data_IF_698991942926
#
_entry.id   IF_698991942926
#
_cell.length_a   1.000
_cell.length_b   1.000
_cell.length_c   1.000
_cell.angle_alpha   90.00
_cell.angle_beta   90.00
_cell.angle_gamma   90.00
#
_symmetry.space_group_name_H-M   'P 1'
#
loop_
_entity.id
_entity.type
_entity.pdbx_description
1 polymer ?
#
# COMPACT_ATOMS: atom_id res chain seq x y z
N UNK A 1 30.52 3.15 0.33
CA UNK A 1 29.53 3.34 1.07
C UNK A 1 29.32 3.06 1.91
N UNK A 2 28.37 3.27 2.79
CA UNK A 2 28.87 2.65 4.50
C UNK A 2 27.68 1.46 4.58
N UNK A 3 26.21 1.62 3.79
CA UNK A 3 25.19 0.77 3.85
C UNK A 3 25.75 -0.94 3.39
N UNK A 4 25.42 -1.47 3.39
CA UNK A 4 24.98 -3.02 2.84
C UNK A 4 23.78 -3.42 2.93
N UNK A 5 23.02 -3.86 2.27
CA UNK A 5 21.69 -4.58 2.46
C UNK A 5 21.64 -5.93 2.06
N UNK A 6 20.89 -6.63 2.48
CA UNK A 6 20.83 -8.23 2.24
C UNK A 6 19.04 -8.64 2.41
N UNK A 7 18.30 -7.26 2.79
CA UNK A 7 16.75 -7.87 2.73
C UNK A 7 16.11 -6.29 1.93
N UNK A 8 15.64 -6.37 1.26
CA UNK A 8 14.13 -5.60 1.22
C UNK A 8 12.76 -5.91 1.28
N UNK A 9 11.94 -5.52 1.24
CA UNK A 9 10.79 -5.73 1.76
C UNK A 9 10.20 -4.54 0.61
N UNK A 10 9.15 -4.67 -0.22
CA UNK A 10 8.17 -3.70 -0.99
C UNK A 10 7.29 -3.99 -1.09
N UNK A 11 6.11 -3.12 -0.91
CA UNK A 11 4.78 -3.41 -1.23
C UNK A 11 4.34 -2.01 -2.51
N UNK A 12 4.41 -2.42 -3.39
CA UNK A 12 3.65 -1.61 -4.47
C UNK A 12 2.03 -1.64 -4.56
N UNK A 13 1.60 -0.51 -4.70
CA UNK A 13 -0.12 -1.22 -5.08
C UNK A 13 -0.56 0.31 -5.95
N UNK A 14 -2.04 0.11 -6.39
CA UNK A 14 -2.76 1.45 -6.53
C UNK A 14 -4.04 1.01 -6.22
N UNK A 15 -4.83 2.43 -6.33
CA UNK A 15 -6.44 1.85 -5.77
C UNK A 15 -7.46 2.47 -7.08
N UNK A 16 -8.22 1.22 -7.61
CA UNK A 16 -9.86 1.15 -8.24
C UNK A 16 -10.31 1.84 -7.32
N UNK A 17 -11.53 2.22 -8.00
CA UNK A 17 -13.30 2.87 -7.26
C UNK A 17 -13.77 2.43 -8.08
N UNK A 18 -15.20 2.10 -7.70
CA UNK A 18 -16.17 2.12 -8.64
C UNK A 18 -17.62 2.32 -7.77
N UNK A 19 -18.18 3.15 -8.63
CA UNK A 19 -19.74 3.07 -7.69
C UNK A 19 -21.01 2.30 -8.34
N UNK A 20 -20.63 1.44 -9.89
CA UNK A 20 -21.62 1.18 -10.39
C UNK A 20 -22.43 -0.28 -9.71
N UNK A 21 -21.44 -0.72 -8.84
CA UNK A 21 -22.38 -1.94 -8.26
C UNK A 21 -23.29 -1.51 -7.45
N UNK A 22 -22.56 -0.25 -6.39
CA UNK A 22 -24.10 -0.14 -5.55
C UNK A 22 -24.99 0.42 -5.84
N UNK A 23 -24.80 0.82 -7.09
CA UNK A 23 -26.31 1.72 -7.75
C UNK A 23 -26.92 0.19 -8.48
N UNK A 24 -26.37 -0.49 -8.93
CA UNK A 24 -27.21 -1.57 -9.97
C UNK A 24 -26.35 -3.02 -9.64
N UNK A 25 -26.48 -3.59 -8.78
CA UNK A 25 -26.11 -4.80 -8.00
C UNK A 25 -26.43 -6.13 -9.36
N UNK A 26 -27.48 -5.68 -9.92
CA UNK A 26 -27.48 -6.30 -11.40
C UNK A 26 -26.09 -6.75 -12.09
N UNK A 27 -25.30 -6.00 -12.09
CA UNK A 27 -24.01 -5.65 -12.67
C UNK A 27 -23.33 -7.12 -12.17
N UNK A 28 -23.17 -7.40 -11.18
CA UNK A 28 -22.08 -7.88 -10.15
C UNK A 28 -22.93 -9.65 -10.72
N UNK A 29 -22.07 -10.70 -10.89
CA UNK A 29 -22.66 -12.11 -10.64
C UNK A 29 -23.29 -12.89 -9.28
N UNK A 30 -23.74 -13.85 -9.18
CA UNK A 30 -24.49 -13.89 -8.37
C UNK A 30 -23.95 -14.22 -7.20
N UNK A 31 -22.98 -14.73 -7.14
CA UNK A 31 -21.71 -15.15 -6.24
C UNK A 31 -21.04 -14.09 -5.88
N UNK A 32 -21.11 -13.03 -6.33
CA UNK A 32 -20.48 -11.18 -5.52
C UNK A 32 -21.72 -10.77 -4.88
N UNK A 33 -22.71 -10.71 -5.15
CA UNK A 33 -23.82 -9.98 -5.04
C UNK A 33 -23.55 -9.31 -3.60
N UNK A 34 -23.09 -9.95 -2.56
CA UNK A 34 -22.49 -10.18 -1.15
C UNK A 34 -21.75 -8.70 -1.02
N UNK A 35 -20.99 -8.41 -2.29
CA UNK A 35 -20.06 -6.79 -1.99
C UNK A 35 -20.49 -5.46 -1.76
N UNK A 36 -22.18 -5.74 -2.41
CA UNK A 36 -23.03 -4.65 -2.20
C UNK A 36 -24.04 -4.63 -0.79
N UNK A 37 -24.09 -5.76 -0.47
CA UNK A 37 -24.93 -5.80 0.44
C UNK A 37 -24.23 -6.22 1.97
N UNK A 38 -24.69 -5.00 2.90
CA UNK A 38 -23.99 -5.31 3.92
C UNK A 38 -24.16 -6.65 5.20
N UNK A 39 -25.65 -6.92 4.59
CA UNK A 39 -25.49 -8.34 5.33
C UNK A 39 -24.92 -9.63 5.04
N UNK A 40 -24.80 -9.96 3.86
CA UNK A 40 -24.27 -10.76 3.32
C UNK A 40 -22.96 -10.64 3.05
N UNK A 41 -22.53 -9.17 3.22
CA UNK A 41 -20.62 -9.47 3.25
C UNK A 41 -20.05 -9.96 4.32
N UNK A 42 -20.55 -9.48 5.55
CA UNK A 42 -20.40 -9.95 6.92
C UNK A 42 -20.62 -11.36 7.08
N UNK A 43 -21.52 -12.38 6.64
CA UNK A 43 -21.83 -13.33 6.45
C UNK A 43 -21.11 -13.98 5.80
N UNK A 44 -20.50 -13.48 4.90
CA UNK A 44 -19.43 -13.70 3.28
C UNK A 44 -17.93 -14.05 4.13
N UNK A 45 -17.38 -13.45 5.12
CA UNK A 45 -16.44 -13.61 6.29
C UNK A 45 -16.58 -14.91 6.75
N UNK A 46 -17.38 -15.53 7.35
CA UNK A 46 -17.61 -16.98 7.97
C UNK A 46 -17.54 -18.31 6.99
N UNK A 47 -17.85 -17.73 5.36
CA UNK A 47 -17.77 -18.79 4.48
C UNK A 47 -16.62 -19.47 3.88
N UNK A 48 -17.02 -20.50 2.90
CA UNK A 48 -15.61 -20.77 2.40
C UNK A 48 -15.06 -19.91 0.96
N UNK A 49 -13.68 -19.77 0.94
CA UNK A 49 -13.32 -19.42 -0.08
C UNK A 49 -13.78 -19.24 -1.46
N UNK A 50 -14.61 -18.38 -2.24
CA UNK A 50 -14.56 -18.75 -3.76
C UNK A 50 -13.74 -18.70 -4.48
N UNK A 51 -14.01 -19.68 -5.54
CA UNK A 51 -12.63 -20.06 -6.51
C UNK A 51 -13.51 -19.66 -7.83
N UNK A 52 -12.76 -18.71 -8.41
CA UNK A 52 -12.84 -18.18 -9.84
C UNK A 52 -11.92 -18.92 -10.77
N UNK A 53 -12.23 -18.48 -11.91
CA UNK A 53 -11.07 -18.69 -13.42
C UNK A 53 -9.88 -18.37 -12.51
N UNK A 54 -9.64 -17.03 -12.37
CA UNK A 54 -8.18 -16.27 -12.13
C UNK A 54 -8.04 -15.93 -10.82
N UNK A 55 -8.85 -15.91 -9.99
CA UNK A 55 -8.61 -15.96 -8.12
C UNK A 55 -8.85 -17.01 -7.27
N UNK A 56 -7.92 -17.50 -6.34
CA UNK A 56 -8.96 -17.37 -4.69
C UNK A 56 -9.26 -16.17 -3.83
N UNK A 57 -10.42 -16.05 -3.69
CA UNK A 57 -11.10 -15.09 -3.10
C UNK A 57 -12.02 -15.12 -1.49
N UNK A 58 -10.86 -14.68 -0.52
CA UNK A 58 -11.01 -15.01 0.84
C UNK A 58 -10.74 -14.17 1.61
N UNK A 59 -11.95 -13.96 2.71
CA UNK A 59 -11.79 -12.98 3.95
C UNK A 59 -10.42 -13.30 3.86
N UNK A 60 -10.16 -11.85 5.08
CA UNK A 60 -8.93 -11.66 5.80
C UNK A 60 -9.04 -12.95 7.24
N UNK A 61 -8.50 -14.10 7.60
CA UNK A 61 -8.20 -14.81 8.91
C UNK A 61 -8.13 -13.99 9.65
N UNK A 62 -8.93 -14.80 10.86
CA UNK A 62 -8.27 -14.63 12.26
C UNK A 62 -6.99 -13.58 12.41
N UNK A 63 -5.99 -14.72 12.03
CA UNK A 63 -4.34 -14.69 12.19
C UNK A 63 -4.25 -13.44 11.78
N UNK A 64 -4.46 -13.08 10.18
CA UNK A 64 -4.37 -11.86 9.74
C UNK A 64 -4.83 -10.77 10.11
N UNK A 65 -5.78 -10.89 10.85
CA UNK A 65 -6.72 -9.70 11.21
C UNK A 65 -6.01 -9.45 13.18
N UNK A 66 -5.32 -10.73 13.69
CA UNK A 66 -4.82 -10.30 14.83
C UNK A 66 -3.10 -10.02 14.89
N UNK A 67 -2.58 -10.31 13.67
CA UNK A 67 -1.62 -10.37 13.77
C UNK A 67 -0.86 -8.63 13.29
N UNK A 68 -1.17 -8.25 12.07
CA UNK A 68 -1.34 -7.19 11.39
C UNK A 68 -1.71 -6.00 12.05
N UNK A 69 -1.71 -5.12 12.50
CA UNK A 69 -1.71 -4.22 13.87
C UNK A 69 -2.81 -3.10 13.39
N UNK A 70 -2.60 -3.19 11.78
CA UNK A 70 -3.26 -2.20 11.10
C UNK A 70 -4.57 -2.99 11.16
N UNK A 71 -4.87 -4.35 10.58
CA UNK A 71 -6.20 -4.53 10.97
C UNK A 71 -6.78 -4.95 12.22
N UNK A 72 -6.18 -4.96 13.24
CA UNK A 72 -6.28 -5.53 14.41
C UNK A 72 -7.28 -3.93 14.70
N UNK A 73 -6.90 -2.51 14.68
CA UNK A 73 -7.15 -1.43 14.93
C UNK A 73 -8.41 -0.74 13.80
N UNK A 74 -8.23 -1.52 12.76
CA UNK A 74 -9.02 -0.85 11.76
C UNK A 74 -10.14 -2.10 11.90
N UNK A 75 -10.14 -2.85 11.98
CA UNK A 75 -11.76 -3.44 11.72
C UNK A 75 -12.45 -3.98 12.94
N UNK A 76 -11.87 -3.75 14.30
CA UNK A 76 -11.92 -3.41 15.28
C UNK A 76 -13.24 -4.92 15.84
N UNK A 77 -13.18 -4.88 16.87
CA UNK A 77 -14.46 -6.43 17.15
C UNK A 77 -15.93 -6.19 16.34
N UNK A 78 -15.90 -5.11 15.34
CA UNK A 78 -17.31 -5.52 14.54
C UNK A 78 -18.01 -6.52 14.04
N UNK A 79 -17.42 -7.41 13.88
CA UNK A 79 -17.68 -8.97 13.55
C UNK A 79 -18.85 -9.28 14.26
N UNK A 80 -19.37 -8.65 15.81
CA UNK A 80 -20.49 -9.08 16.01
C UNK A 80 -21.51 -7.91 16.75
N UNK A 81 -21.36 -6.63 16.38
CA UNK A 81 -22.07 -5.27 16.28
C UNK A 81 -23.02 -5.43 15.05
N UNK A 82 -24.40 -5.20 15.67
CA UNK A 82 -25.37 -5.30 14.67
C UNK A 82 -25.56 -3.71 14.14
N UNK A 83 -26.01 -3.83 12.58
CA UNK A 83 -26.11 -2.54 12.21
C UNK A 83 -25.64 -1.45 11.97
N UNK A 84 -24.56 -1.51 11.20
CA UNK A 84 -23.80 -0.87 10.19
C UNK A 84 -24.16 -0.80 8.79
N UNK A 85 -24.78 -0.21 8.28
CA UNK A 85 -25.24 -0.31 7.08
C UNK A 85 -24.11 -0.19 6.04
N UNK A 86 -22.67 0.02 5.98
CA UNK A 86 -22.21 -0.39 5.45
C UNK A 86 -20.73 -0.82 6.48
N UNK A 87 -20.75 -2.13 7.25
CA UNK A 87 -19.89 -2.48 8.56
C UNK A 87 -19.17 -3.09 7.89
N UNK A 88 -18.06 -3.34 6.73
CA UNK A 88 -17.56 -3.41 5.30
C UNK A 88 -16.43 -3.03 6.05
N UNK A 89 -15.80 -2.99 7.13
CA UNK A 89 -14.28 -2.59 7.31
C UNK A 89 -13.64 -3.61 6.92
N UNK A 90 -12.97 -4.45 6.29
CA UNK A 90 -12.13 -5.39 6.09
C UNK A 90 -12.35 -5.99 4.26
N UNK A 91 -11.22 -5.98 3.85
CA UNK A 91 -11.04 -5.89 2.33
C UNK A 91 -11.32 -8.08 2.44
N UNK A 92 -11.61 -8.60 1.11
CA UNK A 92 -11.44 -9.69 1.08
C UNK A 92 -10.13 -10.05 0.25
N UNK A 93 -9.42 -10.73 0.36
CA UNK A 93 -8.17 -11.00 -0.35
C UNK A 93 -7.91 -11.63 -1.36
N UNK A 94 -7.42 -11.45 -2.64
CA UNK A 94 -7.88 -12.46 -3.97
C UNK A 94 -6.20 -12.32 -4.46
N UNK A 95 -6.06 -14.25 -4.19
CA UNK A 95 -5.16 -14.22 -3.97
C UNK A 95 -5.13 -14.86 -5.60
N UNK A 96 -4.21 -14.03 -6.80
CA UNK A 96 -3.82 -14.60 -8.42
C UNK A 96 -3.56 -16.24 -8.41
N UNK A 97 -4.01 -16.94 -9.26
CA UNK A 97 -3.26 -18.17 -9.61
C UNK A 97 -2.45 -17.76 -11.04
N UNK A 98 -2.08 -16.55 -11.17
CA UNK A 98 -0.85 -16.50 -12.44
C UNK A 98 0.47 -16.43 -11.63
N UNK A 99 1.44 -17.03 -12.20
CA UNK A 99 2.66 -17.09 -12.02
C UNK A 99 3.55 -15.41 -12.17
N UNK A 100 3.69 -14.42 -11.53
CA UNK A 100 4.57 -13.26 -11.69
C UNK A 100 6.03 -12.96 -11.48
N UNK A 101 7.10 -12.94 -12.35
CA UNK A 101 8.44 -13.00 -11.85
C UNK A 101 9.07 -12.31 -12.52
N UNK A 102 10.32 -11.70 -11.98
CA UNK A 102 11.35 -10.81 -12.99
C UNK A 102 11.13 -10.65 -14.59
N UNK A 103 11.53 -10.09 -15.44
CA UNK A 103 11.65 -10.16 -16.63
C UNK A 103 12.60 -10.46 -17.09
N UNK A 104 13.63 -9.55 -16.49
CA UNK A 104 14.81 -9.97 -16.49
C UNK A 104 15.75 -9.97 -14.62
N UNK A 105 16.21 -11.03 -14.17
CA UNK A 105 16.36 -10.85 -12.67
C UNK A 105 17.52 -10.09 -12.63
N UNK A 106 17.76 -9.26 -11.36
CA UNK A 106 19.54 -8.73 -11.28
C UNK A 106 20.21 -9.79 -10.62
N UNK A 107 21.64 -9.23 -10.76
CA UNK A 107 22.55 -10.03 -10.94
C UNK A 107 23.11 -9.92 -9.36
N UNK A 108 22.51 -9.37 -8.04
CA UNK A 108 23.23 -9.19 -7.25
C UNK A 108 22.19 -9.49 -6.21
N UNK A 109 21.06 -9.85 -6.47
CA UNK A 109 19.82 -10.10 -5.51
C UNK A 109 19.02 -10.87 -6.10
N UNK A 110 18.14 -11.87 -5.62
CA UNK A 110 17.00 -12.50 -5.99
C UNK A 110 15.71 -11.85 -5.56
N UNK A 111 14.62 -11.87 -6.27
CA UNK A 111 13.23 -11.24 -6.38
C UNK A 111 12.64 -12.31 -6.41
N UNK A 112 11.80 -12.34 -5.36
CA UNK A 112 9.98 -12.90 -5.00
C UNK A 112 9.11 -12.18 -5.28
N UNK A 113 8.35 -12.24 -5.89
CA UNK A 113 6.78 -11.53 -6.30
C UNK A 113 5.54 -12.60 -6.03
N UNK A 114 4.84 -11.56 -5.26
CA UNK A 114 3.64 -12.07 -5.43
C UNK A 114 2.22 -11.04 -4.92
N UNK A 115 1.61 -11.12 -6.40
CA UNK A 115 0.27 -10.20 -6.39
C UNK A 115 -0.45 -11.20 -5.83
N UNK A 116 -1.37 -9.27 -5.26
CA UNK A 116 -2.38 -9.55 -4.51
C UNK A 116 -3.69 -8.51 -4.78
N UNK A 117 -4.75 -8.87 -4.65
CA UNK A 117 -5.99 -8.05 -4.94
C UNK A 117 -6.48 -7.89 -3.59
N UNK A 118 -6.66 -6.83 -3.21
CA UNK A 118 -7.73 -6.36 -1.88
C UNK A 118 -8.61 -6.26 -2.26
N UNK A 119 -10.07 -6.65 -2.42
CA UNK A 119 -11.55 -6.46 -2.77
C UNK A 119 -12.13 -5.86 -1.60
N UNK A 120 -12.92 -4.45 -1.74
CA UNK A 120 -13.59 -3.62 -1.43
C UNK A 120 -15.19 -3.90 -1.92
N UNK A 121 -16.13 -3.67 -1.07
CA UNK A 121 -17.55 -2.87 -1.62
C UNK A 121 -17.30 -1.63 -2.65
N UNK A 122 -16.50 -1.32 -2.43
CA UNK A 122 -16.09 0.36 -3.11
C UNK A 122 -15.33 0.05 -4.22
N UNK A 123 -14.70 -1.43 -4.63
CA UNK A 123 -13.93 -1.11 -5.68
C UNK A 123 -12.22 -2.39 -4.84
N UNK A 124 -11.22 -1.84 -5.29
CA UNK A 124 -10.10 -2.96 -5.31
C UNK A 124 -8.65 -2.37 -5.29
N UNK A 125 -7.92 -2.70 -4.67
CA UNK A 125 -6.40 -2.33 -4.96
C UNK A 125 -5.46 -3.78 -5.34
N UNK A 126 -4.76 -3.26 -6.68
CA UNK A 126 -4.12 -4.18 -7.02
C UNK A 126 -2.44 -3.98 -6.53
N UNK A 127 -2.00 -5.19 -5.68
CA UNK A 127 -0.62 -5.10 -5.16
C UNK A 127 -0.32 -5.85 -5.62
N UNK A 128 1.55 -6.07 -5.94
CA UNK A 128 2.47 -6.68 -5.66
C UNK A 128 3.48 -6.60 -4.34
N UNK A 129 2.89 -7.84 -3.88
CA UNK A 129 4.33 -7.45 -2.87
C UNK A 129 5.95 -8.25 -3.50
N UNK A 130 6.70 -7.57 -3.18
CA UNK A 130 8.11 -8.37 -3.54
C UNK A 130 9.22 -7.99 -2.63
N UNK A 131 10.27 -9.25 -2.27
CA UNK A 131 11.05 -9.62 -1.26
C UNK A 131 12.59 -9.42 -2.39
N UNK A 132 13.16 -8.68 -2.05
CA UNK A 132 14.97 -8.52 -2.73
C UNK A 132 15.87 -9.27 -1.70
N UNK A 133 16.41 -10.27 -1.61
CA UNK A 133 17.26 -11.31 -0.67
C UNK A 133 18.18 -11.17 -1.60
N UNK A 134 19.35 -11.14 -0.58
CA UNK A 134 20.92 -11.19 -1.56
C UNK A 134 21.66 -10.10 -1.19
N UNK A 135 23.34 -10.34 -1.29
CA UNK A 135 24.03 -9.21 -0.90
C UNK A 135 23.39 -8.09 -2.41
N UNK A 136 22.85 -7.08 -1.54
CA UNK A 136 22.24 -6.08 -2.41
C UNK A 136 23.00 -5.06 -3.16
N UNK A 137 23.17 -4.68 -4.40
CA UNK A 137 24.42 -3.89 -5.28
C UNK A 137 22.75 -2.52 -5.07
N UNK A 138 23.62 -1.25 -4.76
CA UNK A 138 22.99 -0.16 -4.30
C UNK A 138 22.52 0.31 -6.02
N UNK A 139 23.39 -0.17 -7.01
CA UNK A 139 22.91 0.80 -8.52
C UNK A 139 22.04 -0.12 -9.08
N UNK A 140 21.90 -1.37 -8.63
CA UNK A 140 20.87 -2.66 -9.46
C UNK A 140 19.94 -2.07 -8.54
N UNK A 141 19.71 -1.96 -7.13
CA UNK A 141 18.81 -1.78 -6.77
C UNK A 141 18.01 -0.34 -7.08
N UNK A 142 18.53 0.77 -7.37
CA UNK A 142 17.70 2.19 -8.31
C UNK A 142 17.41 1.90 -8.70
N UNK A 143 18.36 1.15 -10.40
CA UNK A 143 17.58 0.49 -11.45
C UNK A 143 16.55 -0.60 -11.50
N UNK A 144 16.65 -1.46 -10.46
CA UNK A 144 15.19 -1.71 -10.42
C UNK A 144 14.23 -1.53 -10.07
N UNK A 145 14.35 -0.08 -8.83
CA UNK A 145 13.04 0.74 -8.74
C UNK A 145 12.65 1.65 -9.56
N UNK A 146 13.90 2.26 -10.83
CA UNK A 146 13.13 2.57 -11.21
C UNK A 146 12.54 2.24 -12.83
N UNK A 147 12.99 1.13 -12.80
CA UNK A 147 12.13 0.14 -13.85
C UNK A 147 10.20 -0.19 -13.47
N UNK A 148 10.43 -0.31 -12.43
CA UNK A 148 9.13 -0.23 -11.59
C UNK A 148 8.29 0.99 -11.89
N UNK A 149 9.10 2.39 -11.64
CA UNK A 149 8.29 3.28 -12.02
C UNK A 149 8.21 3.97 -13.24
N UNK A 150 9.05 3.59 -14.33
CA UNK A 150 8.97 3.51 -15.51
C UNK A 150 8.00 2.99 -16.59
N UNK A 151 7.08 3.37 -17.07
CA UNK A 151 5.73 3.01 -17.32
C UNK A 151 6.42 2.58 -19.37
N UNK A 152 7.56 2.49 -19.36
CA UNK A 152 8.09 2.02 -21.06
C UNK A 152 8.85 1.29 -20.56
N UNK A 153 9.28 0.72 -19.03
CA UNK A 153 10.33 -0.55 -19.08
C UNK A 153 9.50 -1.27 -18.54
N UNK A 154 9.79 -2.86 -18.73
CA UNK A 154 8.86 -4.48 -18.77
C UNK A 154 9.41 -5.36 -17.85
N UNK A 155 9.52 -4.56 -16.81
CA UNK A 155 10.56 -5.52 -15.44
C UNK A 155 9.74 -6.80 -14.58
N UNK A 156 8.51 -7.27 -15.36
CA UNK A 156 7.44 -7.91 -14.85
C UNK A 156 7.35 -9.04 -16.37
N UNK A 157 7.37 -10.65 -15.51
CA UNK A 157 6.74 -11.42 -16.37
C UNK A 157 5.78 -11.92 -15.74
N UNK A 158 4.05 -11.53 -16.32
CA UNK A 158 2.87 -12.78 -15.92
C UNK A 158 2.46 -13.21 -17.45
N UNK A 159 2.46 -14.85 -16.81
CA UNK A 159 1.81 -16.17 -18.06
C UNK A 159 3.29 -15.77 -19.55
N UNK A 160 4.40 -15.72 -18.98
CA UNK A 160 5.15 -15.56 -19.96
C UNK A 160 5.74 -14.36 -20.86
N UNK A 161 4.72 -12.87 -21.09
CA UNK A 161 4.46 -12.06 -21.29
C UNK A 161 4.92 -10.94 -20.18
N UNK A 162 5.36 -10.11 -21.19
CA UNK A 162 6.53 -8.89 -20.51
C UNK A 162 5.62 -7.38 -20.38
N UNK A 163 5.59 -6.99 -18.72
CA UNK A 163 4.55 -6.00 -18.42
C UNK A 163 5.51 -5.14 -17.97
N UNK A 164 5.22 -3.34 -18.27
CA UNK A 164 5.29 -2.44 -17.41
C UNK A 164 4.18 -2.70 -16.18
N UNK A 165 4.61 -2.28 -15.28
CA UNK A 165 3.87 -2.50 -13.81
C UNK A 165 2.72 -1.72 -14.14
N UNK A 166 2.34 -1.16 -14.71
CA UNK A 166 0.61 -0.42 -14.96
C UNK A 166 0.25 -1.03 -15.84
N UNK A 167 0.58 -1.80 -16.74
CA UNK A 167 -0.27 -3.13 -17.80
C UNK A 167 -0.23 -4.02 -16.85
N UNK A 168 0.71 -4.76 -15.87
CA UNK A 168 0.57 -5.74 -15.24
C UNK A 168 -0.75 -5.70 -14.23
N UNK A 169 -0.66 -4.69 -13.46
CA UNK A 169 -2.11 -3.99 -12.74
C UNK A 169 -2.96 -3.88 -13.44
N UNK A 170 -3.09 -3.34 -14.76
CA UNK A 170 -4.18 -3.14 -15.39
C UNK A 170 -4.58 -4.72 -16.08
N UNK A 171 -4.00 -5.58 -16.31
CA UNK A 171 -4.53 -6.86 -16.36
C UNK A 171 -4.78 -7.54 -15.45
N UNK A 172 -4.09 -7.28 -13.85
CA UNK A 172 -5.02 -8.54 -12.93
C UNK A 172 -6.34 -7.71 -12.96
N UNK A 173 -6.75 -6.64 -12.73
CA UNK A 173 -7.83 -5.80 -12.53
C UNK A 173 -8.61 -6.25 -13.32
N UNK A 174 -7.99 -6.11 -15.27
CA UNK A 174 -9.59 -7.04 -15.93
C UNK A 174 -9.88 -8.46 -15.68
N UNK A 175 -9.10 -9.25 -15.02
CA UNK A 175 -9.04 -10.52 -14.82
C UNK A 175 -10.00 -10.49 -14.09
N UNK A 176 -10.15 -9.61 -12.49
CA UNK A 176 -11.08 -9.54 -11.52
C UNK A 176 -11.99 -8.99 -12.10
N UNK A 177 -12.13 -8.30 -12.74
CA UNK A 177 -13.17 -7.84 -12.99
C UNK A 177 -14.23 -8.71 -13.93
N UNK A 178 -13.42 -9.66 -14.97
CA UNK A 178 -14.29 -10.73 -15.70
C UNK A 178 -14.77 -11.91 -15.01
N UNK A 179 -13.78 -12.18 -13.57
CA UNK A 179 -14.22 -12.34 -12.50
C UNK A 179 -15.46 -12.09 -11.61
N UNK A 180 -16.01 -10.40 -11.62
CA UNK A 180 -16.92 -10.16 -10.81
C UNK A 180 -18.20 -9.88 -11.21
N UNK A 181 -18.11 -9.24 -12.55
CA UNK A 181 -19.10 -8.46 -13.56
C UNK A 181 -19.37 -9.64 -14.61
N UNK A 182 -20.91 -9.56 -15.01
CA UNK A 182 -21.58 -10.01 -15.84
C UNK A 182 -20.81 -9.29 -17.33
N UNK A 183 -20.82 -8.35 -17.13
CA UNK A 183 -19.74 -7.54 -18.41
C UNK A 183 -18.85 -6.74 -17.80
N UNK A 184 -17.59 -7.18 -18.16
CA UNK A 184 -16.57 -6.37 -17.57
C UNK A 184 -16.24 -4.89 -17.92
N UNK A 185 -16.75 -4.20 -18.41
CA UNK A 185 -16.71 -3.23 -18.83
C UNK A 185 -17.94 -2.34 -17.77
N UNK A 186 -18.68 -2.94 -17.33
CA UNK A 186 -19.95 -2.19 -16.59
C UNK A 186 -18.75 -1.43 -15.83
N UNK A 187 -17.66 -2.33 -15.40
CA UNK A 187 -16.76 -1.52 -14.27
C UNK A 187 -16.39 -0.60 -14.97
N UNK A 188 -17.14 0.64 -14.33
CA UNK A 188 -15.76 1.79 -14.94
C UNK A 188 -15.20 1.91 -13.93
N UNK A 189 -14.14 2.41 -13.76
CA UNK A 189 -12.85 2.56 -12.79
C UNK A 189 -12.90 4.66 -12.66
N UNK A 190 -13.54 4.73 -11.74
CA UNK A 190 -13.86 6.76 -11.94
C UNK A 190 -12.41 7.38 -11.61
N UNK A 191 -11.49 6.37 -10.65
CA UNK A 191 -10.59 7.42 -9.90
C UNK A 191 -9.15 6.13 -9.93
N UNK A 192 -8.24 6.33 -10.68
CA UNK A 192 -6.97 5.70 -10.40
C UNK A 192 -5.92 6.94 -9.59
N UNK A 193 -5.78 5.99 -8.14
CA UNK A 193 -4.75 6.61 -7.29
C UNK A 193 -3.23 6.46 -7.91
N UNK A 194 -2.52 7.78 -8.23
CA UNK A 194 -1.25 7.08 -8.56
C UNK A 194 -0.44 6.25 -7.85
N UNK A 195 0.49 5.28 -8.51
CA UNK A 195 1.16 3.82 -7.73
C UNK A 195 2.09 4.58 -6.47
N UNK A 196 1.77 3.52 -6.08
CA UNK A 196 2.47 3.94 -4.42
C UNK A 196 3.38 2.47 -4.10
N UNK A 197 4.28 2.97 -3.56
CA UNK A 197 5.44 1.73 -2.96
C UNK A 197 5.40 2.40 -1.44
N UNK A 198 5.71 1.11 -0.71
CA UNK A 198 6.08 1.10 0.58
C UNK A 198 7.44 -0.24 0.37
N UNK A 199 8.68 1.02 0.87
CA UNK A 199 9.89 0.29 1.20
C UNK A 199 10.53 0.20 2.04
N UNK A 200 10.96 -1.11 2.59
CA UNK A 200 11.31 -1.31 3.98
C UNK A 200 12.83 -1.74 3.77
N UNK A 201 13.23 -1.08 4.05
CA UNK A 201 14.94 -1.46 4.30
C UNK A 201 15.12 -2.54 5.51
N UNK A 202 14.93 -4.30 5.22
CA UNK A 202 13.98 -4.86 6.32
C UNK A 202 15.90 -5.50 7.27
N UNK A 203 16.65 -5.87 6.24
CA UNK A 203 17.85 -6.37 6.39
C UNK A 203 18.85 -5.66 5.95
N UNK A 204 20.05 -4.98 6.54
CA UNK A 204 21.37 -4.62 6.45
C UNK A 204 22.43 -3.78 7.80
N UNK A 205 23.28 -4.38 7.34
CA UNK A 205 24.65 -3.99 8.54
C UNK A 205 25.07 -2.64 7.49
N UNK A 206 25.57 -1.82 8.67
CA UNK A 206 26.18 0.03 8.70
C UNK A 206 26.07 0.28 9.96
N UNK A 207 26.75 1.77 9.97
CA UNK A 207 26.27 2.30 10.96
C UNK A 207 25.04 3.01 11.77
N UNK A 208 24.53 2.90 12.86
CA UNK A 208 23.19 3.32 13.46
C UNK A 208 23.67 5.13 13.62
N UNK A 209 22.70 5.41 12.70
CA UNK A 209 22.73 7.02 12.28
C UNK A 209 21.59 7.93 11.95
N UNK A 210 21.49 9.23 12.84
CA UNK A 210 20.28 9.71 12.65
C UNK A 210 20.40 10.42 11.27
N UNK A 211 19.21 10.47 10.73
CA UNK A 211 18.86 10.89 9.25
C UNK A 211 19.33 12.78 9.41
N UNK A 212 19.16 13.42 10.82
CA UNK A 212 19.32 15.09 11.05
C UNK A 212 19.89 14.34 12.36
N UNK A 213 20.82 15.27 12.78
CA UNK A 213 21.18 15.48 14.20
C UNK A 213 21.47 16.74 14.58
N UNK A 214 21.41 17.50 15.57
CA UNK A 214 21.48 18.95 15.77
C UNK A 214 22.99 18.55 16.49
N UNK A 215 22.87 17.49 17.86
CA UNK A 215 23.55 17.53 18.70
C UNK A 215 25.00 16.36 18.77
N UNK A 216 25.30 15.94 17.67
CA UNK A 216 26.83 15.36 17.61
C UNK A 216 26.71 15.17 16.07
N UNK A 217 27.66 15.59 15.03
CA UNK A 217 28.08 15.35 13.84
C UNK A 217 28.38 14.07 13.51
N UNK A 218 29.06 13.02 14.67
CA UNK A 218 29.80 11.58 14.13
C UNK A 218 28.18 10.99 14.42
N UNK A 219 26.98 11.16 15.16
CA UNK A 219 25.91 10.49 14.81
C UNK A 219 25.00 10.83 13.71
N UNK A 220 25.09 11.83 12.94
CA UNK A 220 24.46 12.43 11.76
C UNK A 220 25.02 11.45 10.68
N UNK A 221 23.77 10.83 9.84
CA UNK A 221 24.61 9.88 8.51
C UNK A 221 24.59 11.00 7.45
N UNK A 222 25.90 10.94 6.77
CA UNK A 222 26.09 11.31 5.65
C UNK A 222 25.71 11.76 4.67
N UNK A 223 25.79 13.31 3.77
CA UNK A 223 24.82 13.30 2.85
C UNK A 223 24.43 12.05 1.98
N UNK A 224 26.05 11.60 1.77
CA UNK A 224 25.54 10.83 0.43
C UNK A 224 24.73 9.42 0.65
N UNK A 225 24.43 9.06 2.11
CA UNK A 225 24.32 8.45 2.56
C UNK A 225 22.38 8.60 2.55
N UNK A 226 22.26 9.67 2.83
CA UNK A 226 20.90 10.53 3.10
C UNK A 226 20.37 10.53 1.55
N UNK A 227 21.30 10.80 0.86
CA UNK A 227 21.05 11.08 -0.91
C UNK A 227 20.63 9.56 -1.71
N UNK A 228 21.35 8.64 -0.78
CA UNK A 228 20.86 7.34 -1.26
C UNK A 228 19.66 6.59 -1.03
N UNK A 229 19.30 7.10 0.45
CA UNK A 229 17.95 6.63 0.73
C UNK A 229 16.91 6.95 0.04
N UNK A 230 16.90 8.78 -0.86
CA UNK A 230 16.19 8.92 -1.58
C UNK A 230 16.14 8.55 -2.76
N UNK A 231 17.25 7.88 -3.22
CA UNK A 231 17.65 7.67 -4.59
C UNK A 231 16.65 6.19 -4.81
N UNK A 232 17.10 5.26 -3.90
CA UNK A 232 16.32 3.93 -3.62
C UNK A 232 14.85 4.07 -3.46
N UNK A 233 14.30 5.10 -2.65
CA UNK A 233 12.83 5.36 -2.97
C UNK A 233 12.31 5.76 -4.39
N UNK A 234 13.07 7.01 -5.20
CA UNK A 234 12.63 7.72 -6.37
C UNK A 234 13.47 6.35 -7.43
N UNK A 235 14.24 5.54 -7.27
CA UNK A 235 14.46 4.56 -8.59
C UNK A 235 15.43 5.73 -9.81
N UNK A 236 15.75 6.89 -9.03
CA UNK A 236 16.48 7.64 -9.65
C UNK A 236 17.89 7.84 -8.95
N UNK A 237 18.93 8.51 -9.79
CA UNK A 237 20.59 8.71 -8.63
C UNK A 237 20.00 10.13 -8.15
N UNK A 238 19.91 10.63 -6.92
CA UNK A 238 20.02 11.68 -6.45
C UNK A 238 21.44 12.51 -6.06
N UNK A 239 21.63 13.18 -6.14
CA UNK A 239 22.94 13.93 -6.09
C UNK A 239 23.00 14.95 -5.34
N UNK A 240 24.11 14.98 -4.05
CA UNK A 240 24.03 15.47 -3.03
C UNK A 240 23.82 17.20 -3.23
N UNK A 241 24.09 17.85 -4.47
CA UNK A 241 23.44 18.96 -4.63
C UNK A 241 21.48 18.88 -4.78
N UNK A 242 21.34 17.68 -5.42
CA UNK A 242 19.79 17.56 -5.51
C UNK A 242 19.19 17.40 -4.16
N UNK A 243 19.62 16.66 -3.27
CA UNK A 243 19.26 16.23 -2.04
C UNK A 243 19.41 17.70 -0.90
N UNK A 244 20.01 19.32 -1.44
CA UNK A 244 20.12 20.09 -0.53
C UNK A 244 18.59 20.86 -1.30
N UNK A 245 18.32 20.97 -2.28
CA UNK A 245 17.35 21.28 -3.09
C UNK A 245 15.82 20.64 -2.19
N UNK A 246 16.09 19.04 -2.03
CA UNK A 246 14.99 18.46 -1.55
C UNK A 246 14.37 18.96 -0.29
N UNK A 247 15.80 18.96 0.35
CA UNK A 247 15.41 19.16 1.85
C UNK A 247 15.23 20.60 2.54
N UNK A 248 15.66 21.44 1.51
CA UNK A 248 15.71 23.22 1.51
C UNK A 248 13.57 22.97 0.79
N UNK A 249 13.54 22.62 0.16
CA UNK A 249 11.96 22.72 -0.49
C UNK A 249 11.12 21.79 0.17
N UNK A 250 11.30 21.51 1.70
CA UNK A 250 10.22 20.54 2.02
C UNK A 250 9.52 19.83 1.20
N UNK A 251 10.42 18.92 -0.07
CA UNK A 251 9.76 18.35 -0.84
C UNK A 251 9.14 16.73 -0.52
N UNK A 252 9.78 16.51 0.87
CA UNK A 252 9.21 14.90 1.46
C UNK A 252 9.15 15.45 2.85
N UNK A 253 8.45 14.62 3.83
CA UNK A 253 8.25 14.51 5.01
C UNK A 253 9.11 13.18 5.38
N UNK A 254 9.83 13.67 6.77
CA UNK A 254 10.59 13.10 7.61
C UNK A 254 9.81 12.53 9.07
N UNK A 255 9.42 11.28 9.36
CA UNK A 255 8.57 10.61 10.24
C UNK A 255 9.97 9.68 10.92
N UNK A 256 9.67 10.20 12.13
CA UNK A 256 10.96 9.61 13.40
C UNK A 256 9.69 8.18 14.00
N UNK A 257 10.76 7.02 14.58
CA UNK A 257 10.00 6.27 14.98
C UNK A 257 10.77 6.06 16.33
N UNK A 258 12.03 6.42 16.37
CA UNK A 258 12.54 6.53 18.04
C UNK A 258 14.33 6.01 17.29
N UNK A 259 15.08 6.32 18.50
CA UNK A 259 16.21 6.31 17.95
C UNK A 259 17.07 6.65 16.95
N UNK A 260 17.67 6.14 16.32
CA UNK A 260 17.71 6.43 14.77
C UNK A 260 17.19 6.22 13.43
N UNK A 261 15.74 4.99 13.92
CA UNK A 261 14.87 4.85 13.23
C UNK A 261 13.80 6.26 12.32
N UNK A 262 13.83 5.71 11.17
CA UNK A 262 12.64 6.95 10.37
C UNK A 262 11.91 6.32 9.14
N UNK A 263 11.34 7.36 8.65
CA UNK A 263 10.82 6.86 7.17
C UNK A 263 10.88 8.93 6.66
N UNK A 264 11.32 8.49 5.38
CA UNK A 264 10.94 9.58 4.30
C UNK A 264 9.30 8.75 3.65
N UNK A 265 8.72 10.14 3.16
CA UNK A 265 7.74 9.78 2.01
C UNK A 265 7.58 11.08 1.33
N UNK A 266 7.24 10.95 0.40
CA UNK A 266 6.58 11.68 -0.66
C UNK A 266 4.98 10.92 -1.01
N UNK A 267 4.49 11.83 -0.87
CA UNK A 267 2.56 11.15 -0.66
C UNK A 267 1.78 11.04 -1.71
N UNK A 268 2.62 11.71 -2.98
CA UNK A 268 2.50 10.61 -4.29
C UNK A 268 3.26 9.79 -4.99
N UNK A 269 4.12 9.50 -4.54
CA UNK A 269 4.79 8.44 -4.65
C UNK A 269 5.42 7.09 -4.08
N UNK A 270 5.39 7.65 -2.56
CA UNK A 270 5.76 6.50 -1.64
C UNK A 270 6.36 6.54 -0.39
N UNK A 271 6.89 5.62 0.40
CA UNK A 271 7.74 5.81 1.54
C UNK A 271 8.80 4.78 1.75
N UNK A 272 10.02 5.22 2.28
CA UNK A 272 10.74 4.19 2.39
C UNK A 272 11.06 4.20 4.40
N UNK A 273 11.14 3.06 4.54
CA UNK A 273 11.51 2.41 6.33
C UNK A 273 12.89 2.37 6.30
N UNK A 274 13.34 3.07 7.44
CA UNK A 274 14.60 2.74 7.65
C UNK A 274 14.89 2.32 9.08
N UNK A 275 14.79 1.01 9.63
CA UNK A 275 14.57 0.49 11.48
C UNK A 275 16.12 0.77 11.29
N UNK A 276 17.28 1.74 11.80
CA UNK A 276 18.41 1.56 11.94
C UNK A 276 18.98 0.66 12.82
N UNK A 277 17.88 0.16 13.92
CA UNK A 277 19.08 -0.19 14.86
C UNK A 277 18.34 -1.85 15.22
N UNK A 278 16.73 -2.09 14.37
CA UNK A 278 16.32 -3.18 14.37
C UNK A 278 16.47 -3.97 12.97
N UNK A 279 16.77 -3.65 12.01
CA UNK A 279 17.70 -3.93 10.66
C UNK A 279 18.91 -4.94 10.48
N UNK A 280 19.53 -4.29 12.17
CA UNK A 280 20.68 -5.37 11.80
C UNK A 280 20.51 -6.69 11.88
N UNK A 281 21.41 -7.24 11.33
CA UNK A 281 21.38 -9.02 11.43
C UNK A 281 21.26 -9.76 12.80
N UNK A 282 21.83 -9.39 13.66
CA UNK A 282 22.13 -9.56 15.37
C UNK A 282 20.46 -9.53 15.65
N UNK A 283 19.84 -8.81 15.19
CA UNK A 283 18.41 -8.06 16.41
C UNK A 283 17.64 -9.45 15.76
N UNK A 284 17.86 -10.09 14.92
CA UNK A 284 16.78 -10.87 14.11
C UNK A 284 15.10 -10.76 13.88
N UNK A 285 15.72 -9.59 13.74
CA UNK A 285 13.77 -8.25 13.80
C UNK A 285 13.00 -8.30 12.38
N UNK A 286 13.93 -8.81 11.17
CA UNK A 286 13.24 -8.74 9.72
C UNK A 286 11.79 -8.77 10.10
N UNK A 287 11.35 -10.38 10.49
CA UNK A 287 9.73 -10.07 10.69
C UNK A 287 9.03 -9.22 10.82
N UNK A 288 9.12 -8.70 12.01
CA UNK A 288 8.63 -7.56 12.73
C UNK A 288 8.68 -6.07 11.88
N UNK A 289 9.71 -5.60 11.28
CA UNK A 289 9.88 -4.75 10.17
C UNK A 289 9.00 -5.24 9.23
N UNK A 290 9.23 -5.79 8.61
CA UNK A 290 8.27 -6.48 7.35
C UNK A 290 6.64 -6.09 7.54
N UNK A 291 6.17 -6.76 8.72
CA UNK A 291 5.13 -6.60 8.89
C UNK A 291 4.54 -4.96 9.65
N UNK A 292 5.65 -4.07 10.01
CA UNK A 292 5.55 -2.80 10.60
C UNK A 292 5.21 -2.59 8.92
N UNK A 293 6.11 -1.87 7.85
CA UNK A 293 5.89 -2.25 6.32
C UNK A 293 4.37 -2.57 5.15
N UNK A 294 4.26 -3.88 6.49
CA UNK A 294 2.72 -4.17 5.62
C UNK A 294 1.70 -3.18 6.20
N UNK A 295 1.71 -2.66 7.36
CA UNK A 295 0.66 -2.27 8.30
C UNK A 295 0.50 -1.08 7.71
N UNK A 296 1.80 -0.48 7.20
CA UNK A 296 2.31 1.07 6.64
C UNK A 296 1.13 1.05 5.11
N UNK A 297 1.06 0.07 4.19
CA UNK A 297 0.74 -0.55 3.51
C UNK A 297 -0.61 -0.28 3.39
N UNK A 298 -1.35 -1.10 4.35
CA UNK A 298 -2.65 -1.07 4.40
C UNK A 298 -3.51 0.07 4.97
N UNK A 299 -2.33 0.96 5.96
CA UNK A 299 -2.95 2.26 6.52
C UNK A 299 -2.71 3.17 4.83
N UNK A 300 -1.87 3.11 3.93
CA UNK A 300 -1.80 3.79 3.27
C UNK A 300 -3.18 3.88 1.53
N UNK A 301 -3.07 2.14 1.32
CA UNK A 301 -4.20 1.79 0.64
C UNK A 301 -5.37 2.05 1.44
N UNK A 302 -5.90 2.40 2.68
CA UNK A 302 -7.21 2.35 2.87
C UNK A 302 -7.51 3.93 2.80
N UNK A 303 -6.33 4.45 3.25
CA UNK A 303 -6.76 5.97 3.88
C UNK A 303 -6.75 6.37 1.79
N UNK A 304 -6.20 6.20 1.12
CA UNK A 304 -6.34 6.47 -0.41
C UNK A 304 -7.62 5.93 -1.09
N UNK A 305 -8.10 5.35 -0.32
CA UNK A 305 -9.48 4.51 -1.22
C UNK A 305 -10.66 5.20 -0.69
N UNK A 306 -10.32 5.41 0.89
CA UNK A 306 -11.61 6.12 1.36
C UNK A 306 -11.60 7.45 1.04
N UNK A 307 -10.34 8.31 0.67
CA UNK A 307 -10.14 9.55 0.48
C UNK A 307 -10.94 9.75 -0.96
N UNK A 308 -10.28 8.64 -1.57
CA UNK A 308 -10.69 8.85 -3.48
C UNK A 308 -12.34 8.48 -3.46
N UNK A 309 -12.95 7.97 -2.52
CA UNK A 309 -14.26 8.25 -2.26
C UNK A 309 -14.69 9.21 -2.25
N UNK A 310 -14.34 9.66 -0.73
CA UNK A 310 -15.29 11.07 -0.42
C UNK A 310 -15.38 12.18 -1.06
N UNK A 311 -13.89 12.04 -2.13
CA UNK A 311 -13.95 13.23 -3.00
C UNK A 311 -14.76 13.26 -4.39
N UNK A 312 -14.96 11.91 -4.76
CA UNK A 312 -15.48 11.46 -5.89
C UNK A 312 -16.89 11.79 -5.73
N UNK A 313 -17.00 11.37 -4.34
CA UNK A 313 -18.86 11.75 -3.79
C UNK A 313 -18.99 13.28 -4.09
N UNK A 314 -18.20 13.76 -3.73
CA UNK A 314 -18.57 15.23 -3.38
C UNK A 314 -18.91 16.10 -4.65
N UNK A 315 -18.80 15.65 -5.74
CA UNK A 315 -18.52 15.93 -7.29
C UNK A 315 -20.28 15.45 -7.73
N UNK A 316 -20.84 14.21 -6.88
CA UNK A 316 -22.15 14.11 -7.49
C UNK A 316 -22.76 14.59 -6.57
N UNK A 317 -23.55 15.32 -7.68
CA UNK A 317 -25.20 16.52 -7.19
C UNK A 317 -25.95 14.94 -7.32
N UNK A 318 -26.17 14.17 -6.10
CA UNK A 318 -27.23 13.23 -6.05
C UNK A 318 -28.49 13.53 -4.72
N UNK A 319 -29.78 13.41 -5.36
CA UNK A 319 -30.84 13.61 -4.27
C UNK A 319 -30.94 11.72 -3.34
N UNK A 320 -29.94 11.09 -3.69
CA UNK A 320 -29.60 9.73 -3.55
C UNK A 320 -29.32 9.89 -1.65
N UNK A 321 -30.43 9.53 -0.54
CA UNK A 321 -30.18 9.33 0.55
C UNK A 321 -29.24 8.55 0.40
N UNK A 322 -29.09 7.45 -0.12
CA UNK A 322 -27.94 6.36 0.34
C UNK A 322 -26.69 6.75 -0.11
N UNK A 323 -26.14 7.60 -1.03
CA UNK A 323 -25.34 8.35 -1.55
C UNK A 323 -24.27 8.66 -0.57
N UNK A 324 -25.55 9.58 0.27
CA UNK A 324 -25.21 10.94 1.04
C UNK A 324 -24.83 9.95 2.28
N UNK A 325 -25.30 9.22 2.91
CA UNK A 325 -24.96 8.05 3.86
C UNK A 325 -23.61 7.63 3.91
N UNK A 326 -23.77 7.20 2.77
CA UNK A 326 -22.25 6.22 2.46
C UNK A 326 -20.89 7.68 2.28
N UNK A 327 -21.57 9.20 2.04
CA UNK A 327 -20.36 9.84 2.11
C UNK A 327 -19.86 10.03 3.73
N UNK A 328 -21.02 10.49 4.30
CA UNK A 328 -21.09 10.55 5.89
C UNK A 328 -20.31 9.70 6.72
N UNK A 329 -20.38 8.06 6.25
CA UNK A 329 -19.85 6.82 6.65
C UNK A 329 -18.69 7.18 6.81
N UNK A 330 -18.25 7.19 5.12
CA UNK A 330 -16.58 7.71 5.45
C UNK A 330 -15.92 8.14 5.55
N UNK A 331 -16.20 10.05 5.83
CA UNK A 331 -15.79 10.87 6.43
C UNK A 331 -15.68 10.63 7.86
N UNK A 332 -16.52 10.16 8.63
CA UNK A 332 -16.41 9.45 9.68
C UNK A 332 -15.13 8.14 10.15
N UNK A 333 -15.23 7.09 8.90
CA UNK A 333 -14.23 6.27 8.52
C UNK A 333 -12.72 6.75 9.33
N UNK A 334 -12.59 7.99 7.87
CA UNK A 334 -11.19 8.86 7.77
C UNK A 334 -10.33 9.77 8.78
N UNK A 335 -11.87 9.98 10.08
CA UNK A 335 -11.66 11.08 11.08
C UNK A 335 -11.37 9.52 12.34
N UNK A 336 -12.16 8.37 12.61
CA UNK A 336 -11.81 7.19 13.87
C UNK A 336 -10.51 6.43 13.40
N UNK A 337 -9.86 6.23 11.81
CA UNK A 337 -8.92 5.47 11.47
C UNK A 337 -7.79 6.35 12.17
N UNK A 338 -7.66 7.84 12.26
CA UNK A 338 -6.44 8.42 12.97
C UNK A 338 -6.51 8.22 14.46
N UNK A 339 -7.48 7.94 15.15
CA UNK A 339 -7.70 8.06 16.58
C UNK A 339 -7.53 5.93 16.77
N UNK A 340 -7.57 5.22 16.01
CA UNK A 340 -7.27 4.02 16.25
C UNK A 340 -6.40 3.06 15.76
N UNK A 341 -5.83 4.02 14.74
CA UNK A 341 -4.13 3.40 14.24
C UNK A 341 -3.22 4.49 14.55
N UNK A 342 -2.66 5.38 15.47
CA UNK A 342 -2.11 6.39 15.45
C UNK A 342 -0.38 6.26 15.60
N UNK A 343 0.02 5.54 15.01
CA UNK A 343 1.39 5.20 14.68
C UNK A 343 2.60 6.67 14.14
N UNK A 344 3.29 6.78 14.97
CA UNK A 344 4.12 7.68 14.00
C UNK A 344 4.26 8.44 12.72
N UNK A 345 4.31 7.13 11.78
CA UNK A 345 3.72 7.55 10.14
C UNK A 345 2.13 8.13 9.89
N UNK A 346 1.14 7.53 10.79
CA UNK A 346 -0.07 7.74 10.48
C UNK A 346 -0.62 9.08 10.76
N UNK A 347 -0.05 9.49 12.14
CA UNK A 347 0.01 10.93 12.46
C UNK A 347 0.94 12.04 11.79
N UNK A 348 1.89 11.42 11.75
CA UNK A 348 2.56 12.48 10.83
C UNK A 348 1.81 12.79 9.09
N UNK A 349 1.14 11.63 8.60
CA UNK A 349 0.09 11.89 6.88
C UNK A 349 -0.61 12.75 7.70
N UNK A 350 -1.26 12.40 8.42
CA UNK A 350 -2.58 13.32 8.90
C UNK A 350 -2.64 14.46 8.89
N UNK A 351 -1.37 15.00 9.44
CA UNK A 351 -0.52 16.66 10.18
C UNK A 351 -0.18 17.13 8.89
N UNK A 352 0.48 16.45 7.67
CA UNK A 352 1.07 16.89 6.51
C UNK A 352 0.33 16.87 5.47
N UNK A 353 -0.45 15.81 5.16
CA UNK A 353 -0.74 15.48 3.81
C UNK A 353 -1.99 16.26 3.98
N UNK A 354 -2.17 17.29 2.92
CA UNK A 354 -3.25 17.97 2.23
C UNK A 354 -4.81 17.42 2.32
N UNK A 355 -4.95 16.35 1.79
CA UNK A 355 -6.13 15.83 1.76
C UNK A 355 -6.29 15.26 2.99
N UNK A 356 -5.42 14.56 3.78
CA UNK A 356 -5.68 14.09 5.28
C UNK A 356 -6.20 15.45 5.98
N UNK A 357 -5.56 16.33 6.46
CA UNK A 357 -5.73 17.50 7.18
C UNK A 357 -6.83 17.68 7.81
N UNK A 358 -7.95 17.86 6.99
CA UNK A 358 -9.12 18.55 6.65
C UNK A 358 -9.96 17.20 8.59
N UNK A 359 -9.66 16.08 8.24
CA UNK A 359 -10.13 15.11 9.01
C UNK A 359 -9.73 14.96 10.44
N UNK A 360 -8.17 15.49 10.33
CA UNK A 360 -7.28 15.68 11.26
C UNK A 360 -7.90 16.69 13.12
N UNK A 361 -8.66 17.55 11.99
CA UNK A 361 -9.20 18.52 13.21
C UNK A 361 -10.52 17.79 13.84
N UNK A 362 -10.75 18.31 15.53
CA UNK A 362 -11.55 17.87 16.02
C UNK A 362 -12.99 18.01 16.00
#
# INVERSE_FOLDING_TARGET
MTYQFHEIDLFIFDVHFTLKPLITAALLQDNFRFLVDPDLYAKQYSQEPIKTGNFIIRPLTARERKREHFWKYYGGSAVTASTDIWSLNLPFACTAKNVVSPAAPPKSFTVSLQPVIYLYPLGWSVNVECRLEGKIDENELIDFIGALRNASKKPFKMNQKEYSLSKGFEALSMQLKKDLFIDPNAAEDTTKTSRQMVISLSQFTGPIQHYRSNYAQDARMADADRALMHSILLGEKITIPDLAKKESGSKFMLTKFGGASFAISYFDIGTLIFMAEEAQPEKQRRKSIGCMASNIRNFSMISFSLLAFYEELADIESSDTKITALQQVIKQRLIELRKRYNNALCRTWYQNYARLTPFAKK
#
